data_IF_775724346922
#
_entry.id   IF_775724346922
#
_cell.length_a   1.000
_cell.length_b   1.000
_cell.length_c   1.000
_cell.angle_alpha   90.00
_cell.angle_beta   90.00
_cell.angle_gamma   90.00
#
_symmetry.space_group_name_H-M   'P 1'
#
loop_
_entity.id
_entity.type
_entity.pdbx_description
1 polymer ?
#
# COMPACT_ATOMS: atom_id res chain seq x y z
N UNK A 1 -7.10 -24.50 -7.68
CA UNK A 1 -7.17 -22.70 -8.22
C UNK A 1 -7.23 -21.85 -7.41
N UNK A 2 -6.30 -21.10 -6.88
CA UNK A 2 -6.32 -20.07 -5.44
C UNK A 2 -7.42 -19.23 -6.75
N UNK A 3 -8.40 -19.37 -5.50
CA UNK A 3 -9.49 -17.85 -5.97
C UNK A 3 -9.13 -16.51 -5.66
N UNK A 4 -8.91 -15.48 -6.52
CA UNK A 4 -8.65 -14.14 -6.32
C UNK A 4 -9.89 -13.16 -5.85
N UNK A 5 -9.56 -12.57 -4.97
CA UNK A 5 -10.28 -11.75 -3.67
C UNK A 5 -10.12 -10.68 -4.13
N UNK A 6 -10.97 -9.76 -3.93
CA UNK A 6 -10.49 -8.27 -4.27
C UNK A 6 -10.63 -7.57 -2.75
N UNK A 7 -9.83 -6.91 -2.65
CA UNK A 7 -9.90 -6.17 -1.43
C UNK A 7 -11.34 -5.78 -0.17
N UNK A 8 -11.76 -5.46 -1.29
CA UNK A 8 -13.35 -5.25 -0.21
C UNK A 8 -13.65 -6.28 -0.38
N UNK A 9 -14.02 -7.51 -0.88
CA UNK A 9 -14.04 -8.87 0.07
C UNK A 9 -13.04 -9.90 0.99
N UNK A 10 -12.57 -8.72 1.62
CA UNK A 10 -11.45 -10.09 2.53
C UNK A 10 -11.86 -9.44 3.68
N UNK A 11 -11.79 -10.56 4.58
CA UNK A 11 -12.31 -10.60 5.96
C UNK A 11 -11.82 -9.47 6.37
N UNK A 12 -12.18 -8.90 7.80
CA UNK A 12 -11.78 -7.57 8.61
C UNK A 12 -9.91 -8.06 9.16
N UNK A 13 -9.96 -8.96 9.60
CA UNK A 13 -8.29 -9.99 9.46
C UNK A 13 -7.40 -9.70 9.00
N UNK A 14 -7.97 -9.72 7.36
CA UNK A 14 -7.49 -9.99 6.55
C UNK A 14 -6.76 -8.76 5.67
N UNK A 15 -8.27 -7.83 6.10
CA UNK A 15 -8.44 -6.42 5.57
C UNK A 15 -7.35 -5.72 6.28
N UNK A 16 -7.14 -6.00 8.04
CA UNK A 16 -6.20 -4.84 8.32
C UNK A 16 -4.57 -5.38 7.95
N UNK A 17 -4.25 -6.78 7.77
CA UNK A 17 -3.26 -7.60 7.49
C UNK A 17 -2.19 -6.76 5.83
N UNK A 18 -3.63 -6.27 5.21
CA UNK A 18 -3.44 -6.36 4.26
C UNK A 18 -3.00 -4.28 3.58
N UNK A 19 -3.92 -3.67 4.39
CA UNK A 19 -3.72 -2.43 5.31
C UNK A 19 -2.04 -1.97 5.70
N UNK A 20 -1.88 -3.35 6.84
CA UNK A 20 -0.65 -2.56 7.74
C UNK A 20 0.98 -3.26 6.59
N UNK A 21 0.39 -4.29 5.72
CA UNK A 21 1.63 -4.62 4.75
C UNK A 21 1.48 -3.35 3.69
N UNK A 22 0.70 -3.28 3.23
CA UNK A 22 0.91 -1.37 2.50
C UNK A 22 1.58 -0.57 3.27
N UNK A 23 1.48 -0.43 4.64
CA UNK A 23 1.58 0.85 5.31
C UNK A 23 3.28 0.46 5.59
N UNK A 24 4.02 -0.97 5.63
CA UNK A 24 5.25 -0.91 5.92
C UNK A 24 5.88 -0.76 4.33
N UNK A 25 5.51 -1.35 3.43
CA UNK A 25 5.86 -0.74 1.69
C UNK A 25 5.96 0.57 1.35
N UNK A 26 4.83 1.48 1.88
CA UNK A 26 4.17 2.92 1.73
C UNK A 26 5.93 3.54 2.16
N UNK A 27 5.91 3.12 3.43
CA UNK A 27 6.99 4.08 4.26
C UNK A 27 8.66 3.74 3.89
N UNK A 28 8.65 2.58 3.18
CA UNK A 28 9.97 2.54 2.97
C UNK A 28 10.09 2.96 1.05
N UNK A 29 9.10 3.16 0.15
CA UNK A 29 9.11 3.61 -0.92
C UNK A 29 8.90 5.09 -0.54
N UNK A 30 8.44 5.89 0.15
CA UNK A 30 8.24 6.87 0.75
C UNK A 30 9.32 7.62 0.79
N UNK A 31 10.72 6.82 1.26
CA UNK A 31 12.11 7.04 1.59
C UNK A 31 12.62 7.45 0.42
N UNK A 32 12.49 6.56 -0.98
CA UNK A 32 13.41 6.85 -1.78
C UNK A 32 12.94 7.50 -2.78
N UNK A 33 11.68 8.30 -2.49
CA UNK A 33 10.77 9.10 -3.37
C UNK A 33 9.79 7.83 -4.42
N UNK A 34 10.42 6.93 -4.86
CA UNK A 34 9.88 5.77 -5.98
C UNK A 34 8.18 5.52 -5.59
N UNK A 35 7.65 6.44 -5.09
CA UNK A 35 5.53 6.29 -5.31
C UNK A 35 5.29 6.62 -6.79
N UNK A 36 6.14 6.83 -7.60
CA UNK A 36 5.24 7.50 -9.38
C UNK A 36 4.04 6.17 -9.90
N UNK A 37 4.41 5.19 -9.19
CA UNK A 37 3.21 3.67 -9.61
C UNK A 37 1.95 4.35 -9.38
N UNK A 38 2.01 4.95 -8.02
CA UNK A 38 0.76 5.07 -7.19
C UNK A 38 0.35 6.58 -8.10
N UNK A 39 0.82 7.22 -8.47
CA UNK A 39 0.04 8.10 -8.75
C UNK A 39 -0.16 8.29 -10.28
N UNK A 40 -0.48 7.00 -10.83
CA UNK A 40 -1.16 6.29 -11.94
C UNK A 40 -2.60 6.07 -11.26
N UNK A 41 -2.93 6.18 -10.22
CA UNK A 41 -4.13 5.52 -9.49
C UNK A 41 -4.40 6.87 -9.23
N UNK A 42 -5.64 7.09 -9.22
CA UNK A 42 -6.39 8.50 -9.04
C UNK A 42 -6.66 8.69 -7.19
N UNK A 43 -5.61 8.54 -6.87
CA UNK A 43 -5.52 8.57 -5.20
C UNK A 43 -4.38 9.37 -4.90
N UNK A 44 -3.68 10.55 -5.81
CA UNK A 44 -2.82 11.61 -5.72
C UNK A 44 -3.21 12.40 -3.95
N UNK A 45 -4.89 12.29 -4.59
CA UNK A 45 -5.16 13.36 -3.09
C UNK A 45 -5.06 12.75 -1.51
N UNK A 46 -5.59 11.76 -1.57
CA UNK A 46 -5.27 10.73 -0.38
C UNK A 46 -3.63 10.38 -0.10
N UNK A 47 -2.77 10.11 -1.05
CA UNK A 47 -1.13 10.52 -1.00
C UNK A 47 -0.92 11.55 -0.61
N UNK A 48 -1.32 12.18 -1.16
CA UNK A 48 -0.59 14.01 -0.22
C UNK A 48 -1.19 14.19 1.11
N UNK A 49 -2.22 13.45 1.47
CA UNK A 49 -2.44 13.43 2.98
C UNK A 49 -1.64 12.85 3.97
N UNK A 50 -1.79 11.58 3.54
CA UNK A 50 -0.87 10.45 4.01
C UNK A 50 0.57 11.11 4.13
N UNK A 51 0.92 11.56 2.93
CA UNK A 51 2.72 12.19 2.94
C UNK A 51 2.70 13.24 3.85
N UNK A 52 1.53 14.46 3.78
CA UNK A 52 1.82 15.69 4.57
C UNK A 52 1.90 14.55 6.10
N UNK A 53 0.78 14.29 6.18
CA UNK A 53 0.98 12.91 8.12
C UNK A 53 2.32 12.53 8.65
N UNK A 54 3.39 11.88 7.30
CA UNK A 54 4.45 10.81 7.48
C UNK A 54 5.35 12.46 7.75
N UNK A 55 5.12 13.46 7.22
CA UNK A 55 6.00 14.45 7.19
C UNK A 55 5.82 15.13 8.46
N UNK A 56 4.77 15.65 9.02
CA UNK A 56 4.30 15.97 9.81
C UNK A 56 5.25 15.22 11.51
N UNK A 57 5.05 14.04 11.45
CA UNK A 57 5.01 12.78 12.62
C UNK A 57 6.68 11.92 12.05
N UNK A 58 7.20 12.39 11.61
CA UNK A 58 8.93 11.84 10.80
C UNK A 58 9.51 11.71 12.23
N UNK A 59 9.02 12.36 13.43
CA UNK A 59 10.12 12.24 14.38
C UNK A 59 9.59 10.30 15.30
N UNK A 60 8.73 9.78 14.64
CA UNK A 60 7.83 8.88 15.04
C UNK A 60 8.91 7.54 14.95
N UNK A 61 9.37 6.33 15.14
CA UNK A 61 9.50 5.46 14.90
C UNK A 61 8.93 4.72 14.09
N UNK A 62 9.40 3.98 13.08
CA UNK A 62 8.60 2.96 11.92
C UNK A 62 7.28 2.23 12.99
N UNK A 63 7.22 1.61 13.68
CA UNK A 63 6.36 1.18 14.42
C UNK A 63 5.40 2.08 15.11
N UNK A 64 5.28 3.50 15.91
CA UNK A 64 4.55 4.34 15.96
C UNK A 64 3.97 4.32 14.84
N UNK A 65 4.45 4.99 14.09
CA UNK A 65 4.01 6.19 12.34
C UNK A 65 2.91 4.70 12.05
N UNK A 66 3.12 3.14 11.61
CA UNK A 66 2.26 1.93 11.63
C UNK A 66 1.22 2.36 11.93
N UNK A 67 0.78 2.19 13.27
CA UNK A 67 -0.03 3.09 14.64
C UNK A 67 -0.64 3.57 14.25
N UNK A 68 -0.47 4.59 14.16
CA UNK A 68 -0.68 5.85 14.35
C UNK A 68 -1.63 6.22 12.65
N UNK A 69 -0.49 5.89 11.69
CA UNK A 69 -1.59 5.51 10.11
C UNK A 69 -2.81 4.82 10.09
N UNK A 70 -2.42 3.45 10.71
CA UNK A 70 -3.83 3.01 10.64
C UNK A 70 -4.77 3.59 11.41
N UNK A 71 -4.64 4.06 12.11
CA UNK A 71 -5.46 4.56 13.69
C UNK A 71 -6.35 6.40 12.76
N UNK A 72 -5.57 6.76 12.49
CA UNK A 72 -5.76 8.44 11.84
C UNK A 72 -6.27 8.17 10.25
N UNK A 73 -5.22 7.07 9.74
CA UNK A 73 -5.32 7.68 8.41
C UNK A 73 -5.28 5.82 7.50
N UNK A 74 -6.09 5.26 8.57
CA UNK A 74 -6.54 3.73 7.87
C UNK A 74 -7.62 3.62 6.83
N UNK A 75 -8.55 4.59 6.99
CA UNK A 75 -9.68 4.70 5.74
C UNK A 75 -8.79 5.24 4.82
N UNK A 76 -8.46 6.06 4.54
CA UNK A 76 -7.54 6.50 3.20
C UNK A 76 -6.38 5.45 2.83
N UNK A 77 -5.66 5.07 3.34
CA UNK A 77 -4.99 3.78 3.39
C UNK A 77 -6.20 2.97 2.61
N UNK A 78 -7.08 1.99 3.14
CA UNK A 78 -8.20 1.49 2.61
C UNK A 78 -8.44 1.59 1.36
N UNK A 79 -9.06 2.80 0.87
CA UNK A 79 -9.00 3.59 -0.06
C UNK A 79 -8.16 3.08 -1.63
N UNK A 80 -7.18 3.91 -0.32
CA UNK A 80 -5.80 3.59 -1.98
C UNK A 80 -6.03 2.26 -2.59
N UNK A 81 -5.78 1.52 -1.44
CA UNK A 81 -5.69 0.15 -1.98
C UNK A 81 -6.99 -0.50 -2.61
N UNK A 82 -8.12 0.14 -2.34
CA UNK A 82 -9.35 -0.75 -2.83
C UNK A 82 -9.33 0.14 -4.23
N UNK A 83 -8.64 1.66 -4.69
CA UNK A 83 -9.12 1.95 -5.96
C UNK A 83 -7.86 1.49 -6.84
N UNK A 84 -6.50 0.99 -6.01
CA UNK A 84 -5.23 -0.23 -6.73
C UNK A 84 -5.71 -1.44 -7.03
N UNK A 85 -7.02 -1.97 -6.08
CA UNK A 85 -7.49 -3.14 -6.03
C UNK A 85 -6.41 -4.32 -6.95
N UNK A 86 -5.75 -4.39 -5.84
CA UNK A 86 -4.63 -5.90 -6.54
C UNK A 86 -5.23 -6.63 -6.28
N UNK A 87 -4.43 -7.83 -6.84
CA UNK A 87 -5.55 -9.59 -6.30
C UNK A 87 -4.90 -10.16 -5.03
N UNK A 88 -5.82 -10.36 -4.49
CA UNK A 88 -5.35 -10.39 -3.34
C UNK A 88 -6.08 -12.14 -3.00
N UNK A 89 -5.32 -13.18 -1.44
CA UNK A 89 -5.87 -14.69 -1.56
C UNK A 89 -6.87 -14.42 -0.28
N UNK A 90 -7.63 -15.60 -0.16
CA UNK A 90 -8.29 -15.40 1.15
C UNK A 90 -8.02 -15.66 2.49
N UNK A 91 -6.30 -15.51 2.95
CA UNK A 91 -5.86 -15.09 3.56
C UNK A 91 -5.48 -13.45 3.51
N UNK A 92 -5.81 -13.05 3.08
CA UNK A 92 -5.43 -11.08 2.84
C UNK A 92 -3.73 -10.77 2.40
N UNK A 93 -3.18 -12.03 1.69
CA UNK A 93 -1.88 -11.81 1.15
C UNK A 93 -2.28 -11.33 0.00
N UNK A 94 -1.33 -10.53 -1.09
CA UNK A 94 -0.89 -10.64 -2.07
C UNK A 94 -0.89 -11.73 -2.75
N UNK A 95 -1.59 -11.73 -4.30
CA UNK A 95 -1.27 -13.19 -5.29
C UNK A 95 0.63 -12.75 -5.44
N UNK A 96 0.67 -11.46 -5.58
CA UNK A 96 2.25 -11.49 -5.71
C UNK A 96 3.23 -11.37 -4.95
N UNK A 97 2.62 -11.98 -3.67
CA UNK A 97 3.38 -12.48 -2.75
C UNK A 97 3.62 -10.85 -1.43
N UNK A 98 4.27 -10.12 -2.16
CA UNK A 98 4.48 -8.54 -1.30
C UNK A 98 3.78 -7.43 -2.31
N UNK A 99 3.87 -6.68 -1.58
CA UNK A 99 3.54 -5.18 -2.21
C UNK A 99 4.88 -4.12 -2.78
N UNK A 100 5.94 -4.70 -2.32
CA UNK A 100 7.16 -4.78 -3.28
C UNK A 100 7.37 -5.73 -4.12
N UNK A 101 6.89 -6.76 -3.89
CA UNK A 101 6.85 -8.10 -5.65
C UNK A 101 6.07 -7.23 -6.37
N UNK A 102 4.47 -6.58 -5.79
CA UNK A 102 3.85 -6.02 -6.94
C UNK A 102 4.65 -4.96 -7.60
N UNK A 103 4.85 -4.22 -6.66
CA UNK A 103 5.42 -3.13 -7.13
C UNK A 103 6.67 -3.32 -8.08
N UNK A 104 7.34 -3.91 -8.01
CA UNK A 104 8.66 -5.11 -8.73
C UNK A 104 8.19 -5.08 -10.09
N UNK A 105 7.09 -5.97 -10.16
CA UNK A 105 6.54 -6.68 -11.28
C UNK A 105 5.60 -5.57 -12.42
N UNK A 106 4.95 -3.87 -11.27
CA UNK A 106 4.70 -3.10 -12.21
C UNK A 106 5.78 -2.46 -13.07
N UNK A 107 6.99 -2.18 -12.22
CA UNK A 107 7.94 -1.69 -12.63
C UNK A 107 8.96 -1.97 -13.72
N UNK A 108 9.05 -3.60 -13.84
CA UNK A 108 9.78 -4.70 -14.25
C UNK A 108 9.51 -4.51 -15.93
N UNK A 109 7.91 -4.12 -16.33
CA UNK A 109 7.49 -3.15 -17.48
C UNK A 109 7.95 -2.21 -17.79
N UNK A 110 9.27 -1.65 -17.07
CA UNK A 110 10.13 -0.07 -18.21
C UNK A 110 10.68 -1.15 -18.09
N UNK A 111 11.09 -1.79 -19.74
CA UNK A 111 12.26 -2.20 -19.85
C UNK A 111 13.29 -0.96 -19.50
N UNK A 112 14.65 -1.34 -19.23
CA UNK A 112 15.90 -0.71 -19.21
C UNK A 112 16.20 -0.41 -20.93
N UNK A 113 16.28 0.96 -20.88
CA UNK A 113 16.61 1.62 -21.76
C UNK A 113 18.19 1.76 -21.30
N UNK A 114 18.91 0.15 -22.63
CA UNK A 114 19.85 0.31 -23.13
C UNK A 114 19.82 0.35 -24.94
#
# INVERSE_FOLDING_TARGET
MADVISFDKLDETATNKAVEDFIDFYLRWFKKNDLEILAEYKVDYYLADINHYIFENKSFTPEQMRKDLLEQRGKDLKHVISVINPAYDQNGSLKAGSWDQWYQEKFQKVPDRD
#
